data_IF_732417393848
#
_entry.id   IF_732417393848
#
_cell.length_a   1.000
_cell.length_b   1.000
_cell.length_c   1.000
_cell.angle_alpha   90.00
_cell.angle_beta   90.00
_cell.angle_gamma   90.00
#
_symmetry.space_group_name_H-M   'P 1'
#
loop_
_entity.id
_entity.type
_entity.pdbx_description
1 polymer ?
#
# COMPACT_ATOMS: atom_id res chain seq x y z
N UNK A 1 4.66 -51.30 -7.04
CA UNK A 1 3.93 -50.28 -6.56
C UNK A 1 2.54 -49.59 -6.90
N UNK A 2 1.30 -50.04 -6.27
CA UNK A 2 0.32 -49.40 -6.66
C UNK A 2 0.01 -47.93 -6.35
N UNK A 3 -0.21 -46.67 -6.90
CA UNK A 3 -0.61 -45.35 -6.59
C UNK A 3 -1.83 -45.13 -5.54
N UNK A 4 -2.88 -46.16 -6.09
CA UNK A 4 -4.05 -46.17 -5.21
C UNK A 4 -3.62 -46.54 -3.81
N UNK A 5 -2.51 -48.14 -3.56
CA UNK A 5 -2.41 -48.52 -2.31
C UNK A 5 -1.09 -47.39 -1.48
N UNK A 6 -0.67 -46.74 -2.20
CA UNK A 6 0.11 -45.97 -1.45
C UNK A 6 -0.81 -44.11 -0.62
N UNK A 7 -1.91 -44.02 -1.64
CA UNK A 7 -2.91 -43.08 -1.29
C UNK A 7 -3.39 -43.39 0.11
N UNK A 8 -4.11 -44.63 -0.27
CA UNK A 8 -4.66 -45.22 1.50
C UNK A 8 -3.59 -45.25 2.30
N UNK A 9 -2.45 -45.89 2.50
CA UNK A 9 -1.39 -45.62 3.15
C UNK A 9 -1.43 -44.22 3.77
N UNK A 10 -1.49 -43.32 3.12
CA UNK A 10 -1.58 -42.17 3.31
C UNK A 10 -2.67 -41.59 4.08
N UNK A 11 -3.79 -41.69 3.64
CA UNK A 11 -5.06 -41.41 4.62
C UNK A 11 -5.25 -42.61 5.91
N UNK A 12 -5.09 -43.21 5.63
CA UNK A 12 -4.16 -44.24 6.99
C UNK A 12 -3.81 -43.52 8.13
N UNK A 13 -2.38 -42.70 7.70
CA UNK A 13 -1.59 -42.21 8.63
C UNK A 13 -2.31 -41.14 9.15
N UNK A 14 -3.12 -40.34 8.07
CA UNK A 14 -3.25 -38.72 8.67
C UNK A 14 -4.60 -39.00 9.33
N UNK A 15 -5.33 -39.87 9.25
CA UNK A 15 -6.46 -40.50 10.13
C UNK A 15 -5.63 -40.35 11.64
N UNK A 16 -4.36 -40.91 11.82
CA UNK A 16 -3.84 -41.04 13.04
C UNK A 16 -3.31 -39.67 13.29
N UNK A 17 -2.70 -38.95 12.84
CA UNK A 17 -1.92 -37.61 12.62
C UNK A 17 -3.30 -36.28 13.37
N UNK A 18 -4.63 -36.37 12.53
CA UNK A 18 -5.86 -35.97 13.02
C UNK A 18 -5.90 -35.26 14.66
N UNK A 19 -5.84 -36.79 15.21
CA UNK A 19 -6.49 -37.06 16.89
C UNK A 19 -5.54 -36.37 17.01
N UNK A 20 -4.31 -36.82 16.79
CA UNK A 20 -3.03 -36.36 17.84
C UNK A 20 -2.98 -34.48 17.93
N UNK A 21 -2.79 -33.83 16.49
CA UNK A 21 -2.88 -32.74 16.54
C UNK A 21 -4.42 -31.84 17.30
N UNK A 22 -5.61 -32.59 17.09
CA UNK A 22 -6.86 -31.92 18.10
C UNK A 22 -6.19 -31.89 19.72
N UNK A 23 -5.70 -33.28 19.83
CA UNK A 23 -4.89 -32.96 21.04
C UNK A 23 -3.97 -32.12 21.59
N UNK A 24 -3.06 -31.60 20.57
CA UNK A 24 -2.18 -30.84 21.07
C UNK A 24 -2.90 -29.21 20.36
N UNK A 25 -3.92 -29.03 20.15
CA UNK A 25 -4.82 -27.76 20.04
C UNK A 25 -5.54 -27.60 21.93
N UNK A 26 -5.86 -28.68 22.30
CA UNK A 26 -6.43 -28.29 23.20
C UNK A 26 -5.48 -28.50 24.56
N UNK A 27 -3.90 -28.77 24.44
CA UNK A 27 -3.43 -28.84 25.27
C UNK A 27 -2.82 -26.89 25.23
N UNK A 28 -2.52 -26.78 23.86
CA UNK A 28 -2.63 -25.01 23.74
C UNK A 28 -3.42 -24.22 24.68
N UNK A 29 -4.84 -24.51 24.08
CA UNK A 29 -5.60 -24.16 24.92
C UNK A 29 -5.55 -23.74 26.53
N UNK A 30 -5.62 -25.01 27.24
CA UNK A 30 -4.98 -25.31 28.63
C UNK A 30 -3.91 -23.72 28.59
N UNK A 31 -2.64 -24.16 27.74
CA UNK A 31 -1.23 -23.35 27.97
C UNK A 31 -1.69 -21.69 27.88
N UNK A 32 -2.96 -21.82 27.03
CA UNK A 32 -3.32 -20.18 26.83
C UNK A 32 -3.90 -19.72 27.86
N UNK A 33 -4.87 -20.35 28.80
CA UNK A 33 -5.25 -20.47 29.92
C UNK A 33 -4.32 -19.99 31.29
N UNK A 34 -3.95 -20.59 31.13
CA UNK A 34 -2.19 -20.35 32.27
C UNK A 34 -1.25 -19.47 32.06
N UNK A 35 -1.46 -19.13 30.85
CA UNK A 35 -0.51 -17.39 30.65
C UNK A 35 -1.61 -16.03 30.81
N UNK A 36 -2.50 -16.35 30.34
CA UNK A 36 -3.30 -15.32 30.93
C UNK A 36 -4.00 -14.95 31.70
N UNK A 37 -3.89 -16.00 33.26
CA UNK A 37 -3.69 -15.83 34.65
C UNK A 37 -2.37 -15.11 35.18
N UNK A 38 -1.56 -15.25 34.55
CA UNK A 38 0.05 -14.83 35.06
C UNK A 38 0.72 -13.92 34.16
N UNK A 39 -0.80 -13.55 33.23
CA UNK A 39 0.11 -12.22 32.09
C UNK A 39 1.74 -12.61 31.41
N UNK A 40 1.44 -14.01 30.91
CA UNK A 40 2.79 -14.14 30.39
C UNK A 40 2.49 -14.03 29.02
N UNK A 41 3.54 -13.57 28.36
CA UNK A 41 3.47 -13.65 26.82
C UNK A 41 2.92 -15.22 25.76
N UNK A 42 2.63 -15.16 25.19
CA UNK A 42 2.42 -16.13 23.86
C UNK A 42 3.60 -16.77 23.44
N UNK A 43 4.44 -15.78 22.49
CA UNK A 43 5.57 -15.96 22.45
C UNK A 43 6.74 -17.27 23.28
N UNK A 44 7.20 -17.75 23.24
CA UNK A 44 8.60 -18.39 23.68
C UNK A 44 9.40 -18.91 23.16
N UNK A 45 10.34 -17.80 22.62
CA UNK A 45 11.43 -18.32 21.55
C UNK A 45 12.23 -19.50 21.67
N UNK A 46 12.49 -19.28 23.33
CA UNK A 46 13.82 -20.58 23.31
C UNK A 46 12.88 -21.67 22.97
N UNK A 47 11.80 -21.95 24.26
CA UNK A 47 11.16 -22.96 24.00
C UNK A 47 10.88 -23.66 22.84
N UNK A 48 10.23 -22.68 21.76
CA UNK A 48 10.09 -23.35 19.89
C UNK A 48 11.17 -23.33 19.42
N UNK A 49 12.26 -22.88 19.66
CA UNK A 49 13.85 -23.55 19.17
C UNK A 49 13.99 -24.48 19.70
N UNK A 50 14.06 -24.78 20.99
CA UNK A 50 14.15 -26.12 21.46
C UNK A 50 13.25 -27.26 20.76
N UNK A 51 12.15 -27.05 20.12
CA UNK A 51 11.24 -28.11 19.78
C UNK A 51 11.85 -28.34 18.25
N UNK A 52 12.21 -27.46 17.90
CA UNK A 52 12.61 -27.13 16.38
C UNK A 52 13.87 -28.18 15.66
N UNK A 53 15.15 -27.61 17.34
CA UNK A 53 15.76 -28.60 17.02
C UNK A 53 15.68 -29.98 17.73
N UNK A 54 14.93 -30.28 18.17
CA UNK A 54 14.50 -32.01 18.97
C UNK A 54 14.37 -32.68 17.99
N UNK A 55 13.12 -32.11 17.16
CA UNK A 55 12.54 -32.22 15.64
C UNK A 55 13.48 -32.79 15.09
N UNK A 56 14.41 -31.76 14.48
CA UNK A 56 15.62 -31.91 13.37
C UNK A 56 16.49 -33.23 14.10
N UNK A 57 16.93 -33.44 15.18
CA UNK A 57 17.84 -34.40 15.29
C UNK A 57 17.02 -35.92 15.39
N UNK A 58 15.90 -35.73 15.63
CA UNK A 58 14.93 -36.88 15.59
C UNK A 58 14.57 -37.91 14.05
N UNK A 59 14.30 -36.81 12.97
CA UNK A 59 13.86 -36.78 11.64
C UNK A 59 14.55 -37.24 10.75
N UNK A 60 16.06 -36.96 11.12
CA UNK A 60 17.39 -37.73 9.91
C UNK A 60 17.22 -36.91 8.40
N UNK A 61 17.19 -37.57 7.71
CA UNK A 61 17.05 -36.98 6.83
C UNK A 61 15.51 -36.21 5.80
N UNK A 62 14.75 -36.17 7.02
CA UNK A 62 13.23 -35.33 6.99
C UNK A 62 13.28 -34.30 7.47
N UNK A 63 14.53 -33.93 9.20
CA UNK A 63 14.05 -32.86 9.75
C UNK A 63 13.94 -31.53 9.16
N UNK A 64 14.45 -31.32 8.07
CA UNK A 64 13.83 -29.63 7.58
C UNK A 64 12.28 -30.00 6.76
N UNK A 65 12.06 -30.50 6.80
CA UNK A 65 10.52 -31.03 5.99
C UNK A 65 9.26 -30.86 7.45
N UNK A 66 10.13 -31.77 8.32
CA UNK A 66 8.86 -31.97 9.84
C UNK A 66 9.52 -30.60 10.10
N UNK A 67 10.56 -29.74 10.34
CA UNK A 67 10.51 -28.69 10.99
C UNK A 67 9.54 -27.63 10.63
N UNK A 68 9.45 -27.42 9.11
CA UNK A 68 8.19 -26.58 8.53
C UNK A 68 7.00 -27.48 9.00
N UNK A 69 6.52 -27.99 9.38
CA UNK A 69 5.70 -28.76 9.71
C UNK A 69 5.39 -28.41 11.25
N UNK A 70 6.03 -28.98 11.97
CA UNK A 70 6.60 -28.15 13.69
C UNK A 70 5.97 -26.82 13.58
N UNK A 71 6.96 -25.41 12.86
CA UNK A 71 6.55 -24.30 12.78
C UNK A 71 4.93 -24.03 12.62
N UNK A 72 4.61 -24.30 11.06
CA UNK A 72 3.23 -24.05 11.10
C UNK A 72 2.28 -24.39 12.15
N UNK A 73 2.59 -25.78 12.74
CA UNK A 73 1.91 -26.25 14.22
C UNK A 73 1.92 -24.78 15.37
N UNK A 74 3.19 -24.78 15.54
CA UNK A 74 3.31 -23.37 16.41
C UNK A 74 2.72 -22.19 16.26
N UNK A 75 2.58 -21.91 15.00
CA UNK A 75 1.74 -20.56 14.26
C UNK A 75 0.16 -21.14 14.56
N UNK A 76 -0.09 -21.83 14.17
CA UNK A 76 -1.14 -22.09 14.51
C UNK A 76 -1.78 -21.77 15.91
N UNK A 77 -1.05 -23.28 16.80
CA UNK A 77 -0.88 -22.36 18.39
C UNK A 77 -0.91 -21.14 19.02
N UNK A 78 -0.06 -20.62 18.78
CA UNK A 78 0.01 -19.09 19.12
C UNK A 78 -1.45 -18.83 18.36
N UNK A 79 -1.62 -18.39 16.96
CA UNK A 79 -2.93 -17.93 16.33
C UNK A 79 -4.34 -18.09 17.87
N UNK A 80 -4.10 -19.67 18.32
CA UNK A 80 -5.36 -20.30 18.93
C UNK A 80 -5.34 -19.15 20.40
N UNK A 81 -4.03 -19.24 21.14
CA UNK A 81 -3.48 -18.75 22.44
C UNK A 81 -4.15 -17.08 22.15
N UNK A 82 -3.49 -16.56 21.33
CA UNK A 82 -3.53 -14.94 20.76
C UNK A 82 -5.42 -14.71 21.48
N UNK A 83 -6.32 -15.92 20.74
CA UNK A 83 -7.72 -15.48 20.82
C UNK A 83 -8.35 -15.73 21.71
N UNK A 84 -7.86 -16.68 22.41
CA UNK A 84 -8.09 -16.95 24.04
C UNK A 84 -7.51 -15.62 25.12
N UNK A 85 -6.32 -15.36 24.95
CA UNK A 85 -5.68 -14.29 26.10
C UNK A 85 -6.44 -13.11 25.55
N UNK A 86 -7.17 -13.22 24.19
CA UNK A 86 -8.03 -11.74 24.14
C UNK A 86 -7.09 -10.70 23.87
N UNK A 87 -5.61 -11.13 23.07
CA UNK A 87 -4.31 -10.11 22.81
C UNK A 87 -5.26 -9.30 21.03
N UNK A 88 -5.14 -7.95 21.22
CA UNK A 88 -5.87 -7.08 20.42
C UNK A 88 -7.26 -6.91 20.61
N UNK A 89 -7.54 -6.83 21.95
CA UNK A 89 -9.07 -6.48 22.24
C UNK A 89 -9.69 -5.27 21.69
N UNK A 90 -8.63 -4.01 21.79
CA UNK A 90 -8.96 -2.69 21.36
C UNK A 90 -9.02 -2.70 20.18
N UNK A 91 -7.76 -2.89 19.13
CA UNK A 91 -8.22 -3.49 17.57
C UNK A 91 -9.40 -3.61 17.19
N UNK A 92 -10.06 -5.26 17.86
CA UNK A 92 -10.84 -6.34 17.96
C UNK A 92 -12.21 -5.28 17.97
N UNK A 93 -12.43 -4.04 19.21
CA UNK A 93 -13.58 -3.51 19.57
C UNK A 93 -13.60 -1.98 18.69
N UNK A 94 -12.33 -1.82 18.07
CA UNK A 94 -12.34 -0.84 16.96
C UNK A 94 -13.06 -0.98 15.66
N UNK A 95 -12.61 -2.47 15.11
CA UNK A 95 -13.18 -2.76 14.19
C UNK A 95 -15.00 -3.43 14.23
N UNK A 96 -15.26 -3.91 15.74
CA UNK A 96 -16.54 -4.13 15.79
C UNK A 96 -17.46 -3.18 15.84
N UNK A 97 -16.67 -1.48 16.56
CA UNK A 97 -17.38 -0.52 16.40
C UNK A 97 -17.42 0.31 15.05
N UNK A 98 -16.29 0.00 14.10
CA UNK A 98 -16.09 0.87 12.94
C UNK A 98 -17.54 1.23 12.48
N UNK A 99 -17.62 2.60 11.49
CA UNK A 99 -18.41 3.05 11.02
C UNK A 99 -18.80 1.99 9.70
N UNK A 100 -19.89 1.20 9.70
CA UNK A 100 -20.60 0.50 8.44
C UNK A 100 -21.03 1.10 7.58
N UNK A 101 -20.57 1.62 6.18
CA UNK A 101 -21.36 2.20 5.09
C UNK A 101 -21.23 1.97 3.85
N UNK A 102 -21.64 2.17 3.22
CA UNK A 102 -22.21 1.39 1.43
C UNK A 102 -20.91 2.51 0.85
N UNK A 103 -20.78 3.49 0.95
CA UNK A 103 -19.67 4.44 0.15
C UNK A 103 -18.89 5.43 1.13
N UNK A 104 -17.79 5.86 0.90
CA UNK A 104 -17.20 6.78 1.63
C UNK A 104 -18.09 8.42 1.38
N UNK A 105 -18.51 8.67 2.34
CA UNK A 105 -19.47 9.73 1.94
C UNK A 105 -18.24 11.41 2.80
N UNK A 106 -18.08 12.13 1.46
CA UNK A 106 -17.25 13.27 2.62
C UNK A 106 -17.60 14.25 3.23
N UNK A 107 -19.22 13.76 3.80
CA UNK A 107 -20.15 15.34 4.00
C UNK A 107 -19.93 16.47 3.90
N UNK A 108 -20.55 16.74 2.76
CA UNK A 108 -19.97 18.21 2.27
C UNK A 108 -18.30 19.03 2.43
N UNK A 109 -17.41 18.08 2.93
CA UNK A 109 -16.24 18.49 3.31
C UNK A 109 -15.19 18.32 2.30
N UNK A 110 -14.29 19.17 1.92
CA UNK A 110 -13.11 18.91 1.01
C UNK A 110 -12.58 17.71 0.69
N UNK A 111 -11.70 17.45 -0.50
CA UNK A 111 -10.90 16.02 -0.04
C UNK A 111 -9.31 17.02 0.11
N UNK A 112 -8.69 16.91 1.31
CA UNK A 112 -7.04 16.87 1.02
C UNK A 112 -6.08 15.90 0.31
N UNK A 113 -5.46 16.35 -0.14
CA UNK A 113 -4.42 15.98 -1.34
C UNK A 113 -3.03 16.80 -1.33
N UNK A 114 -1.82 16.38 -1.50
CA UNK A 114 -1.04 17.24 -1.50
C UNK A 114 -0.64 17.18 -3.31
N UNK A 115 0.39 18.50 -3.44
CA UNK A 115 -0.01 18.97 -4.56
C UNK A 115 -0.66 20.17 -5.29
N UNK A 116 -0.41 20.05 -6.68
CA UNK A 116 -1.26 20.90 -7.52
C UNK A 116 -2.38 20.84 -8.25
N UNK A 117 -2.93 21.51 -8.73
CA UNK A 117 -4.86 21.11 -9.36
C UNK A 117 -3.43 20.76 -10.88
N UNK A 118 -4.45 19.28 -11.41
CA UNK A 118 -3.98 18.27 -12.32
C UNK A 118 -2.55 17.74 -11.94
N UNK A 119 -2.29 17.68 -10.41
CA UNK A 119 -1.54 16.13 -9.87
C UNK A 119 -1.97 15.14 -9.90
N UNK A 120 -1.66 13.91 -10.16
CA UNK A 120 -1.93 12.30 -10.02
C UNK A 120 -3.18 12.28 -9.07
N UNK A 121 -2.63 12.96 -7.58
CA UNK A 121 -3.82 12.69 -6.71
C UNK A 121 -4.89 13.78 -6.30
N UNK A 122 -5.10 14.67 -7.08
CA UNK A 122 -6.20 15.19 -7.46
C UNK A 122 -7.19 14.43 -8.81
N UNK A 123 -6.04 13.80 -9.47
CA UNK A 123 -6.90 12.69 -10.81
C UNK A 123 -6.98 11.79 -9.70
N UNK A 124 -6.54 10.96 -8.74
CA UNK A 124 -6.99 10.02 -7.82
C UNK A 124 -8.46 10.82 -6.96
N UNK A 125 -8.42 11.50 -6.37
CA UNK A 125 -9.26 12.21 -5.74
C UNK A 125 -11.05 12.38 -6.42
N UNK A 126 -10.67 12.96 -7.46
CA UNK A 126 -11.74 12.89 -8.74
C UNK A 126 -12.22 11.12 -9.19
N UNK A 127 -11.42 10.71 -9.27
CA UNK A 127 -12.03 9.16 -9.41
C UNK A 127 -12.69 8.85 -8.38
N UNK A 128 -12.37 8.71 -7.68
CA UNK A 128 -12.82 8.01 -5.89
C UNK A 128 -14.37 8.94 -5.28
N UNK A 129 -13.93 10.53 -5.26
CA UNK A 129 -15.05 11.10 -5.03
C UNK A 129 -15.33 12.48 -6.42
N UNK A 130 -16.12 12.03 -7.30
CA UNK A 130 -16.03 12.22 -8.32
C UNK A 130 -16.95 14.35 -8.48
N UNK A 131 -17.63 13.81 -7.13
CA UNK A 131 -18.51 15.46 -6.69
C UNK A 131 -17.81 15.88 -5.51
N UNK A 132 -16.57 15.94 -5.17
CA UNK A 132 -15.96 16.62 -3.88
C UNK A 132 -14.97 17.87 -4.49
N UNK A 133 -14.80 18.57 -4.07
CA UNK A 133 -14.03 19.82 -3.55
C UNK A 133 -12.41 19.34 -3.45
N UNK A 134 -11.53 19.65 -3.74
CA UNK A 134 -10.00 18.93 -3.71
C UNK A 134 -9.66 20.57 -2.76
N UNK A 135 -8.59 20.41 -1.69
CA UNK A 135 -7.81 20.98 -1.10
C UNK A 135 -6.22 20.75 -1.45
N UNK A 136 -5.83 21.51 -2.10
CA UNK A 136 -4.28 20.83 -2.11
C UNK A 136 -3.23 21.59 -1.37
N UNK A 137 -2.45 20.90 -0.58
CA UNK A 137 -1.43 20.74 -0.06
C UNK A 137 -0.03 20.74 -0.55
N UNK A 138 1.14 21.74 0.00
CA UNK A 138 1.96 21.78 -0.07
C UNK A 138 3.48 20.11 0.09
N UNK A 139 2.89 19.97 1.12
CA UNK A 139 3.49 18.69 1.90
C UNK A 139 2.45 17.35 1.70
N UNK A 140 2.84 16.25 2.34
CA UNK A 140 2.26 15.57 3.02
C UNK A 140 1.78 15.48 4.04
N UNK A 141 3.01 15.95 4.95
CA UNK A 141 2.07 16.15 6.72
C UNK A 141 0.94 17.29 6.53
N UNK A 142 0.87 18.19 5.56
CA UNK A 142 -0.19 19.13 5.51
C UNK A 142 -1.46 19.07 5.23
N UNK A 143 -1.84 17.87 4.40
CA UNK A 143 -2.59 16.64 4.48
C UNK A 143 -3.21 16.15 5.61
N UNK A 144 -2.24 15.34 6.45
CA UNK A 144 -2.49 14.73 7.86
C UNK A 144 -3.20 15.89 8.52
N UNK A 145 -2.76 16.99 8.58
CA UNK A 145 -2.94 18.25 9.55
C UNK A 145 -4.56 18.37 9.33
N UNK A 146 -4.68 18.52 7.71
CA UNK A 146 -6.36 19.05 7.37
C UNK A 146 -6.72 18.08 7.77
N UNK A 147 -6.87 16.74 7.25
CA UNK A 147 -7.49 15.41 8.51
C UNK A 147 -8.08 15.91 10.15
N UNK A 148 -6.82 15.97 10.70
CA UNK A 148 -6.82 15.71 11.86
C UNK A 148 -7.81 17.35 12.78
N UNK A 149 -7.28 18.09 12.06
CA UNK A 149 -8.57 19.18 12.55
C UNK A 149 -9.95 19.26 12.35
N UNK A 150 -9.90 18.19 11.19
CA UNK A 150 -11.38 17.97 10.58
C UNK A 150 -11.68 19.37 9.48
N UNK A 151 -10.77 19.97 9.12
CA UNK A 151 -10.94 20.67 7.94
C UNK A 151 -11.47 19.75 6.33
N UNK A 152 -10.69 18.73 6.22
CA UNK A 152 -11.21 17.84 5.42
C UNK A 152 -11.38 16.17 6.14
N UNK A 153 -12.67 15.41 5.51
CA UNK A 153 -13.08 14.49 6.38
C UNK A 153 -11.62 13.40 6.09
N UNK A 154 -11.32 13.25 4.35
CA UNK A 154 -10.57 12.53 3.87
C UNK A 154 -9.26 12.73 3.38
N UNK A 155 -7.99 12.32 3.40
CA UNK A 155 -6.95 12.62 2.91
C UNK A 155 -6.39 11.61 2.31
N UNK A 156 -6.19 12.02 0.60
CA UNK A 156 -5.42 11.08 -0.21
C UNK A 156 -4.23 11.35 -0.61
N UNK A 157 -3.58 10.39 -0.43
CA UNK A 157 -1.82 10.17 -0.36
C UNK A 157 -1.39 8.93 -1.13
N UNK A 158 -0.53 8.99 -1.97
CA UNK A 158 0.74 7.65 -2.43
C UNK A 158 1.31 7.09 -1.37
N UNK A 159 0.97 5.82 -1.42
CA UNK A 159 2.28 5.24 -0.56
C UNK A 159 3.14 4.04 -1.39
N UNK A 160 2.70 3.99 -2.51
CA UNK A 160 3.64 3.11 -3.56
C UNK A 160 3.05 3.32 -4.97
N UNK A 161 4.43 3.30 -5.76
CA UNK A 161 4.50 3.29 -7.07
C UNK A 161 4.94 2.18 -7.88
N UNK A 162 4.53 1.36 -8.85
CA UNK A 162 5.66 0.13 -9.37
C UNK A 162 6.63 0.29 -9.88
N UNK A 163 7.17 1.41 -9.97
CA UNK A 163 8.68 1.85 -10.80
C UNK A 163 9.28 2.30 -9.69
N UNK A 164 8.63 3.16 -8.92
CA UNK A 164 9.90 4.20 -7.67
C UNK A 164 10.11 3.62 -6.43
N UNK A 165 9.14 2.10 -5.82
CA UNK A 165 8.96 1.81 -5.19
C UNK A 165 7.95 2.69 -3.81
N UNK A 166 8.59 2.00 -2.66
CA UNK A 166 7.45 3.22 -1.43
C UNK A 166 7.73 4.11 -1.46
N UNK A 167 6.70 5.20 -0.95
CA UNK A 167 6.67 6.55 -0.38
C UNK A 167 6.83 6.59 1.49
N UNK A 168 8.29 6.10 1.44
CA UNK A 168 7.92 5.93 3.27
C UNK A 168 7.52 6.95 3.55
N UNK A 169 7.96 8.56 3.58
CA UNK A 169 7.18 9.81 4.48
C UNK A 169 5.48 9.09 4.22
N UNK A 170 5.14 8.61 3.68
CA UNK A 170 3.31 8.63 3.62
C UNK A 170 3.31 7.98 4.98
N UNK A 171 4.02 6.44 5.03
CA UNK A 171 4.24 5.36 6.12
C UNK A 171 4.17 6.02 7.39
N UNK A 172 5.38 6.73 7.61
CA UNK A 172 6.00 7.69 8.68
C UNK A 172 4.48 8.20 9.26
N UNK A 173 3.91 9.12 8.42
CA UNK A 173 2.63 10.26 8.74
C UNK A 173 1.78 9.26 9.48
N UNK A 174 1.95 7.81 8.43
CA UNK A 174 0.37 7.62 9.13
C UNK A 174 0.35 6.85 10.27
N UNK A 175 1.90 6.19 10.89
CA UNK A 175 2.23 5.71 12.21
C UNK A 175 2.01 7.01 12.70
N UNK A 176 2.64 8.12 12.61
CA UNK A 176 2.20 9.81 13.38
C UNK A 176 1.31 10.09 13.86
N UNK A 177 0.20 10.47 12.93
CA UNK A 177 -1.01 10.10 13.39
C UNK A 177 -1.95 9.05 13.58
N UNK A 178 -1.50 8.19 13.50
CA UNK A 178 -3.03 6.84 13.71
C UNK A 178 -3.68 6.94 13.24
N UNK A 179 -3.81 7.18 12.00
CA UNK A 179 -5.02 7.49 11.27
C UNK A 179 -5.24 6.14 10.58
N UNK A 180 -6.53 5.91 10.54
CA UNK A 180 -6.79 4.55 9.05
C UNK A 180 -6.84 5.04 7.80
N UNK A 181 -6.56 3.19 7.11
CA UNK A 181 -6.59 3.50 5.81
C UNK A 181 -8.17 2.69 5.91
N UNK A 182 -8.87 3.85 4.95
CA UNK A 182 -10.27 3.81 4.55
C UNK A 182 -10.70 3.12 3.16
N UNK A 183 -9.64 3.75 2.54
CA UNK A 183 -9.74 2.90 0.81
C UNK A 183 -8.35 2.98 -0.30
N UNK A 184 -8.30 2.17 -1.13
CA UNK A 184 -7.55 2.08 -1.62
C UNK A 184 -7.50 2.49 -3.06
N UNK A 185 -6.88 2.90 -4.02
CA UNK A 185 -6.75 3.10 -5.47
C UNK A 185 -5.64 2.73 -6.29
N UNK A 186 -5.58 2.32 -7.04
CA UNK A 186 -4.30 2.04 -8.31
C UNK A 186 -4.42 2.93 -9.20
N UNK A 187 -4.05 3.90 -9.52
CA UNK A 187 -4.03 4.30 -10.83
C UNK A 187 -3.01 4.45 -11.64
N UNK A 188 -3.21 4.01 -12.69
CA UNK A 188 -2.23 4.12 -13.76
C UNK A 188 -1.66 5.48 -14.24
N UNK A 189 -0.59 5.53 -14.19
CA UNK A 189 0.32 6.68 -14.16
C UNK A 189 0.48 6.40 -16.15
N UNK A 190 -0.08 7.35 -16.82
CA UNK A 190 0.29 7.92 -17.97
C UNK A 190 0.50 9.28 -18.32
N UNK A 191 1.51 9.42 -19.18
CA UNK A 191 2.49 11.30 -19.72
C UNK A 191 2.06 10.75 -20.43
N UNK A 192 2.03 12.58 -21.02
CA UNK A 192 1.18 12.80 -22.11
C UNK A 192 3.01 14.17 -21.95
N UNK A 193 3.26 14.31 -23.69
CA UNK A 193 3.96 14.97 -23.95
C UNK A 193 2.79 16.32 -24.36
N UNK A 194 2.82 17.17 -23.74
CA UNK A 194 2.44 18.79 -23.90
C UNK A 194 3.17 20.12 -24.08
N UNK A 195 2.36 20.79 -25.07
CA UNK A 195 3.17 21.93 -25.22
C UNK A 195 1.92 23.32 -25.59
N UNK A 196 1.99 24.48 -25.49
CA UNK A 196 1.28 25.45 -25.57
C UNK A 196 0.95 25.39 -27.39
N UNK A 197 -0.33 26.04 -27.64
CA UNK A 197 -1.25 25.47 -28.77
C UNK A 197 -0.37 26.18 -30.30
N UNK A 198 0.71 26.82 -30.08
CA UNK A 198 1.39 27.68 -30.94
C UNK A 198 3.11 27.21 -31.31
N UNK A 199 3.14 26.30 -30.19
CA UNK A 199 4.22 25.44 -30.42
C UNK A 199 4.35 24.45 -31.10
N UNK A 200 5.70 24.38 -32.47
CA UNK A 200 5.24 23.80 -33.23
C UNK A 200 5.92 22.50 -32.83
N UNK A 201 5.99 21.39 -33.07
CA UNK A 201 6.70 20.03 -32.51
C UNK A 201 7.85 20.28 -32.77
N UNK A 202 8.50 20.49 -34.13
CA UNK A 202 9.82 20.79 -34.47
C UNK A 202 11.02 21.72 -33.57
N UNK A 203 10.03 22.48 -33.19
CA UNK A 203 10.83 23.45 -32.46
C UNK A 203 11.38 23.39 -30.81
N UNK A 204 10.52 21.75 -30.70
CA UNK A 204 11.04 21.63 -28.92
C UNK A 204 12.19 21.47 -28.79
N UNK A 205 13.27 21.97 -28.06
CA UNK A 205 14.46 21.49 -27.33
C UNK A 205 14.20 21.30 -25.80
N UNK A 206 13.28 21.38 -25.37
CA UNK A 206 13.49 21.24 -23.56
C UNK A 206 12.19 20.95 -23.31
N UNK A 207 12.58 19.95 -22.49
CA UNK A 207 11.10 19.22 -21.71
C UNK A 207 11.23 19.24 -20.44
N UNK A 208 10.10 19.94 -19.92
CA UNK A 208 9.90 19.92 -18.51
C UNK A 208 9.53 19.20 -17.49
N UNK A 209 9.36 18.66 -16.63
CA UNK A 209 9.03 17.45 -15.82
C UNK A 209 9.36 16.85 -14.03
N UNK A 210 8.73 16.52 -13.70
CA UNK A 210 9.24 15.92 -12.24
C UNK A 210 10.48 14.99 -12.70
N UNK A 211 11.75 14.79 -12.05
CA UNK A 211 12.89 14.14 -12.35
C UNK A 211 12.16 12.48 -12.40
N UNK A 212 11.49 11.89 -11.52
CA UNK A 212 10.79 11.20 -11.83
C UNK A 212 10.14 10.45 -13.20
N UNK A 213 9.22 11.39 -13.71
CA UNK A 213 8.59 11.32 -14.78
C UNK A 213 9.62 11.38 -15.94
N UNK A 214 10.78 12.55 -15.89
CA UNK A 214 11.35 12.66 -16.98
C UNK A 214 12.31 10.84 -17.49
N UNK A 215 12.95 10.37 -15.95
CA UNK A 215 13.47 9.47 -16.12
C UNK A 215 12.56 7.77 -16.82
N UNK A 216 10.96 7.88 -15.98
CA UNK A 216 10.27 6.96 -16.77
C UNK A 216 9.98 7.35 -18.33
N UNK A 217 10.14 8.48 -19.01
CA UNK A 217 10.00 9.11 -20.19
C UNK A 217 11.53 8.97 -20.87
N UNK A 218 12.12 8.90 -20.26
CA UNK A 218 13.63 8.92 -20.97
C UNK A 218 14.17 8.13 -22.53
N UNK A 219 13.51 7.09 -22.50
CA UNK A 219 13.37 6.42 -24.21
C UNK A 219 12.82 7.53 -25.31
N UNK A 220 11.71 8.11 -24.85
CA UNK A 220 10.97 8.86 -25.46
C UNK A 220 11.75 10.13 -26.00
N UNK A 221 12.52 10.62 -24.63
CA UNK A 221 13.06 11.97 -25.14
C UNK A 221 14.53 11.77 -25.98
N UNK A 222 15.21 10.75 -25.48
CA UNK A 222 16.71 10.04 -26.24
C UNK A 222 16.14 10.33 -28.00
N UNK A 223 14.88 9.39 -28.17
CA UNK A 223 14.47 9.47 -29.61
C UNK A 223 14.62 11.01 -30.40
N UNK A 224 14.01 11.86 -29.46
CA UNK A 224 13.99 13.14 -30.25
C UNK A 224 14.79 14.60 -30.25
N UNK A 225 15.78 14.42 -29.20
CA UNK A 225 16.93 15.16 -28.62
C UNK A 225 16.66 15.74 -28.13
N UNK A 226 15.62 15.26 -26.86
CA UNK A 226 15.12 16.51 -26.16
C UNK A 226 15.60 16.60 -24.90
N UNK A 227 16.15 17.90 -24.15
CA UNK A 227 16.23 17.89 -22.80
C UNK A 227 16.13 18.06 -21.67
N UNK A 228 15.70 16.81 -20.87
CA UNK A 228 14.69 17.13 -20.00
C UNK A 228 15.09 18.20 -18.47
N UNK A 229 14.37 19.03 -18.26
CA UNK A 229 14.60 19.92 -17.42
C UNK A 229 13.63 19.48 -15.81
N UNK A 230 14.05 19.28 -15.50
CA UNK A 230 13.94 19.06 -13.72
C UNK A 230 12.77 20.07 -13.36
N UNK A 231 11.85 19.84 -13.28
CA UNK A 231 10.81 20.49 -12.04
C UNK A 231 10.13 20.28 -10.70
N UNK A 232 9.33 20.57 -9.66
CA UNK A 232 9.04 20.68 -8.60
C UNK A 232 7.79 19.29 -9.02
N UNK A 233 6.82 18.99 -9.44
CA UNK A 233 6.24 18.19 -10.26
C UNK A 233 5.38 18.41 -11.60
N UNK A 234 5.02 17.42 -11.87
CA UNK A 234 4.56 17.50 -13.72
C UNK A 234 3.26 18.64 -13.74
N UNK A 235 2.79 18.66 -12.61
CA UNK A 235 1.65 19.69 -12.90
C UNK A 235 1.78 21.15 -12.57
N UNK A 236 2.99 21.35 -11.93
CA UNK A 236 3.70 22.73 -11.59
C UNK A 236 4.39 22.86 -13.18
N UNK A 237 5.05 22.05 -13.82
CA UNK A 237 5.76 21.62 -15.12
C UNK A 237 4.76 22.33 -15.83
N UNK A 238 3.81 21.77 -16.24
CA UNK A 238 2.57 22.21 -17.07
C UNK A 238 2.03 23.50 -16.52
N UNK A 239 1.96 24.27 -15.64
CA UNK A 239 1.14 25.57 -15.43
C UNK A 239 3.05 26.75 -15.43
N UNK A 240 3.84 25.88 -15.55
CA UNK A 240 5.21 26.88 -16.25
C UNK A 240 5.06 27.34 -17.21
N UNK A 241 5.08 26.13 -18.31
CA UNK A 241 4.99 25.67 -19.24
C UNK A 241 4.18 26.89 -20.10
N UNK A 242 2.76 26.85 -19.72
CA UNK A 242 1.09 27.53 -20.09
C UNK A 242 1.69 29.17 -19.89
N UNK A 243 2.33 29.47 -18.81
CA UNK A 243 2.74 31.01 -18.54
C UNK A 243 3.64 31.49 -19.37
N UNK A 244 4.51 30.62 -19.94
CA UNK A 244 6.16 30.84 -20.62
C UNK A 244 5.94 31.69 -21.54
N UNK A 245 6.72 32.67 -22.05
CA UNK A 245 6.96 33.09 -23.54
C UNK A 245 7.93 32.49 -24.20
N UNK A 246 7.98 31.37 -23.98
CA UNK A 246 9.18 30.50 -24.74
C UNK A 246 8.34 29.59 -25.57
N UNK A 247 8.08 29.52 -26.90
CA UNK A 247 7.73 28.50 -27.80
C UNK A 247 8.59 27.30 -28.10
N UNK A 248 9.62 27.38 -27.72
CA UNK A 248 10.49 25.46 -27.98
C UNK A 248 10.91 24.72 -26.52
N UNK A 249 9.49 25.33 -25.40
CA UNK A 249 9.32 24.42 -24.82
C UNK A 249 7.84 23.63 -24.24
N UNK A 250 8.13 21.89 -24.01
CA UNK A 250 7.45 21.50 -23.54
C UNK A 250 7.06 21.18 -21.95
N UNK A 251 6.05 19.79 -21.51
CA UNK A 251 6.24 19.53 -20.43
C UNK A 251 5.46 17.85 -20.88
N UNK A 252 6.49 17.08 -19.79
CA UNK A 252 5.32 16.15 -19.47
C UNK A 252 4.43 15.93 -18.41
N UNK A 253 3.15 15.93 -18.70
CA UNK A 253 2.86 15.84 -17.84
C UNK A 253 1.39 14.79 -17.63
N UNK A 254 0.29 14.85 -16.64
CA UNK A 254 -1.35 14.03 -16.98
C UNK A 254 -2.21 14.62 -18.03
N UNK A 255 -2.91 13.83 -18.59
CA UNK A 255 -3.63 14.61 -19.61
C UNK A 255 -4.79 15.51 -18.78
N UNK A 256 -5.09 15.71 -17.34
CA UNK A 256 -5.99 16.38 -16.69
C UNK A 256 -5.48 17.62 -16.05
N UNK A 257 -3.71 17.70 -16.24
CA UNK A 257 -2.90 18.75 -16.12
C UNK A 257 -3.08 19.53 -17.43
N UNK A 258 -2.72 18.80 -18.44
CA UNK A 258 -3.10 19.37 -19.83
C UNK A 258 -4.25 20.25 -19.99
N UNK A 259 -5.02 19.45 -20.18
CA UNK A 259 -6.88 20.29 -19.77
C UNK A 259 -7.07 21.44 -19.18
N UNK A 260 -6.31 21.69 -17.88
CA UNK A 260 -6.19 22.68 -16.77
C UNK A 260 -5.58 23.82 -17.37
N UNK A 261 -4.00 23.65 -17.77
CA UNK A 261 -3.91 24.32 -18.17
C UNK A 261 -3.65 24.98 -19.48
N UNK A 262 -4.88 24.33 -20.32
CA UNK A 262 -4.86 24.58 -22.09
C UNK A 262 -3.68 24.30 -22.74
N UNK A 263 -2.98 23.43 -22.49
CA UNK A 263 -1.68 22.91 -23.32
C UNK A 263 -2.75 22.15 -24.45
N UNK A 264 -2.16 21.81 -25.38
CA UNK A 264 -2.26 20.84 -26.35
C UNK A 264 -1.43 19.42 -25.97
N UNK A 265 -1.87 18.43 -26.26
CA UNK A 265 -1.03 17.14 -26.16
C UNK A 265 -0.88 16.89 -27.76
N UNK A 266 0.65 16.39 -27.13
CA UNK A 266 1.30 16.28 -28.97
C UNK A 266 1.35 14.74 -29.30
N UNK A 267 1.35 14.46 -27.88
CA UNK A 267 1.73 12.69 -27.57
C UNK A 267 1.10 12.27 -26.35
N UNK A 268 0.74 11.14 -26.64
CA UNK A 268 0.02 10.02 -25.21
C UNK A 268 0.95 8.94 -25.10
N UNK A 269 0.89 8.84 -24.04
CA UNK A 269 1.71 7.19 -23.30
C UNK A 269 3.46 7.10 -23.40
N UNK A 270 4.04 8.58 -23.52
CA UNK A 270 5.34 8.59 -23.94
C UNK A 270 6.08 7.34 -22.63
N UNK A 271 5.64 7.06 -21.52
CA UNK A 271 6.48 5.97 -20.87
C UNK A 271 7.30 5.04 -21.24
N UNK A 272 8.07 4.98 -20.60
CA UNK A 272 9.18 3.74 -20.95
C UNK A 272 8.08 2.24 -20.80
N UNK A 273 7.08 2.15 -19.75
CA UNK A 273 6.64 1.30 -19.10
C UNK A 273 4.80 1.65 -18.93
N UNK A 274 4.34 0.74 -19.92
CA UNK A 274 2.70 0.43 -20.08
C UNK A 274 2.41 0.28 -18.58
N UNK A 275 2.97 -0.74 -17.80
CA UNK A 275 2.34 -0.91 -16.54
C UNK A 275 2.50 0.02 -14.93
N UNK A 276 2.92 1.47 -15.29
CA UNK A 276 3.12 1.95 -14.19
C UNK A 276 2.24 2.53 -13.78
N UNK A 277 1.69 2.56 -12.30
CA UNK A 277 1.06 2.11 -11.48
C UNK A 277 1.41 2.83 -10.21
N UNK A 278 0.61 3.85 -9.77
CA UNK A 278 0.61 4.29 -8.20
C UNK A 278 -0.57 3.95 -7.34
N UNK A 279 -0.30 3.30 -6.21
CA UNK A 279 -1.27 3.12 -5.35
C UNK A 279 -1.69 4.27 -4.72
N UNK A 280 -2.72 4.76 -4.63
CA UNK A 280 -3.01 5.80 -3.58
C UNK A 280 -3.80 5.12 -2.56
N UNK A 281 -3.88 5.67 -1.22
CA UNK A 281 -4.85 5.55 0.07
C UNK A 281 -5.78 7.12 0.04
N UNK A 282 -7.23 6.16 0.89
CA UNK A 282 -7.43 7.36 1.48
C UNK A 282 -7.56 6.98 3.30
N UNK A 283 -7.06 8.58 3.68
CA UNK A 283 -6.97 8.35 5.31
C UNK A 283 -8.06 8.84 5.82
N UNK A 284 -8.32 8.75 7.10
CA UNK A 284 -9.41 9.24 8.08
C UNK A 284 -8.87 9.07 8.91
N UNK A 285 -9.31 9.99 10.29
CA UNK A 285 -9.45 9.76 11.30
C UNK A 285 -10.20 8.46 12.09
N UNK A 286 -11.24 8.04 11.36
CA UNK A 286 -12.65 7.26 11.96
C UNK A 286 -12.07 6.35 10.98
N UNK A 287 -12.46 4.78 11.57
CA UNK A 287 -12.47 3.83 10.75
C UNK A 287 -14.03 3.86 10.41
N UNK A 288 -13.87 3.58 9.34
CA UNK A 288 -15.04 3.60 8.35
C UNK A 288 -14.67 2.04 7.36
N UNK A 289 -15.52 1.15 7.27
CA UNK A 289 -15.27 0.07 6.70
C UNK A 289 -16.70 -0.02 5.16
N UNK A 290 -16.68 0.00 4.41
CA UNK A 290 -17.27 0.17 2.99
C UNK A 290 -18.06 -1.38 3.17
N UNK A 291 -19.18 -1.89 2.15
CA UNK A 291 -19.63 -3.07 1.88
C UNK A 291 -19.11 -4.29 1.32
N UNK A 292 -18.14 -3.37 0.70
CA UNK A 292 -17.52 -3.98 -1.06
C UNK A 292 -16.08 -4.14 -0.41
N UNK A 293 -15.66 -3.81 1.15
CA UNK A 293 -14.45 -4.02 1.68
C UNK A 293 -13.81 -5.25 1.81
N UNK A 294 -12.51 -5.58 0.58
CA UNK A 294 -12.50 -7.52 0.70
C UNK A 294 -10.72 -7.68 1.18
N UNK A 295 -9.81 -6.45 1.91
CA UNK A 295 -8.66 -6.38 2.14
C UNK A 295 -8.61 -5.44 3.23
N UNK A 296 -7.68 -5.97 4.02
CA UNK A 296 -6.80 -5.18 5.12
C UNK A 296 -5.56 -4.55 5.14
N UNK A 297 -5.28 -3.66 5.69
CA UNK A 297 -4.30 -3.11 5.25
C UNK A 297 -3.57 -2.48 6.84
N UNK A 298 -2.66 -3.41 7.04
CA UNK A 298 -1.76 -3.17 8.47
C UNK A 298 -0.50 -2.29 8.36
N UNK A 299 -0.16 -1.37 9.00
CA UNK A 299 0.98 -0.44 9.28
C UNK A 299 1.43 -0.93 10.51
N UNK A 300 2.70 -1.42 10.99
CA UNK A 300 3.72 -1.56 11.80
C UNK A 300 4.96 -1.79 12.02
N UNK A 301 5.33 -1.14 13.23
CA UNK A 301 6.61 -1.35 13.16
C UNK A 301 7.40 -2.61 14.16
N UNK A 302 8.19 -2.98 13.82
CA UNK A 302 9.17 -4.34 14.47
C UNK A 302 10.05 -3.79 15.45
N UNK A 303 10.24 -4.17 16.53
CA UNK A 303 11.38 -3.73 17.24
C UNK A 303 12.70 -4.50 16.37
N UNK A 304 13.62 -3.76 16.09
CA UNK A 304 14.71 -4.17 15.32
C UNK A 304 15.65 -5.21 16.64
N UNK A 305 15.42 -6.76 15.96
CA UNK A 305 15.71 -8.00 17.13
C UNK A 305 16.14 -8.77 16.04
N UNK A 306 17.09 -9.30 16.33
CA UNK A 306 17.30 -10.59 15.18
C UNK A 306 16.03 -11.80 15.65
N UNK A 307 15.45 -11.94 14.52
CA UNK A 307 14.58 -12.93 14.29
C UNK A 307 13.01 -11.98 14.53
N UNK A 308 13.23 -11.06 14.32
CA UNK A 308 11.94 -10.35 14.19
C UNK A 308 11.05 -10.11 13.09
N UNK A 309 11.29 -10.71 12.29
CA UNK A 309 10.80 -10.91 10.62
C UNK A 309 10.86 -12.69 10.64
#
# INVERSE_FOLDING_TARGET
>A
MDLLGLRKQIDEIDNELIPLLLKRMSVSEQVAQYKAERGMPVLNSEREQQILDDVASKCGKHGDTIKTVFSATMDASRALQHKIIGGGKELRADIENAIKIDKLDTCGKPIACQGVEGAYSGVTSKKIFPKASIHFHKRFEDVFEAVNRGDSKFGIIPVENSTAGSVHESYDLIMKYRFYIVGAYDLKIEHCLCAKNDTKYEDITDVYSHPQALSQCNNFLRNFDFTGINYSNTAAAAKYVSESDKNNIAVICSELAAKKYNLKILKRNIQNNNKNTTRFIVISKELAITSDAQKISLIFSLPHKTGSL
#
